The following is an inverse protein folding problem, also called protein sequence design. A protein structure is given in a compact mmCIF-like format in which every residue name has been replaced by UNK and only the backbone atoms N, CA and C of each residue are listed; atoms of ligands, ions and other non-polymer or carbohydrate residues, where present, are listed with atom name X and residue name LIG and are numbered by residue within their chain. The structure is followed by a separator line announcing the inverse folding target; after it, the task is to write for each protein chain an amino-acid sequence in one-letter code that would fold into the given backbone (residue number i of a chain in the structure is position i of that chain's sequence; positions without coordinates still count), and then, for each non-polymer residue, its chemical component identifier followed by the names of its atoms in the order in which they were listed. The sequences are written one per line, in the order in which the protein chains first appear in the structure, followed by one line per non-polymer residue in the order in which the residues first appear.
data_IF_661482602453
#
_entry.id   IF_661482602453
#
_cell.length_a   1.000
_cell.length_b   1.000
_cell.length_c   1.000
_cell.angle_alpha   90.00
_cell.angle_beta   90.00
_cell.angle_gamma   90.00
#
_symmetry.space_group_name_H-M   'P 1'
#
loop_
_entity.id
_entity.type
_entity.pdbx_description
1 polymer ?
#
# COMPACT_ATOMS: atom_id res chain seq x y z
N UNK A 1 -26.34 30.72 13.53
CA UNK A 1 -25.50 29.53 14.04
C UNK A 1 -24.22 30.35 14.78
N UNK A 2 -23.82 30.54 15.77
CA UNK A 2 -22.75 31.10 16.37
C UNK A 2 -21.38 30.51 16.38
N UNK A 3 -19.98 31.18 15.97
CA UNK A 3 -18.34 30.36 15.53
C UNK A 3 -18.43 30.63 17.08
N UNK A 4 -18.10 29.40 17.69
CA UNK A 4 -17.60 29.03 19.13
C UNK A 4 -16.20 28.58 19.08
N UNK A 5 -15.15 29.19 19.67
CA UNK A 5 -13.32 29.20 19.13
C UNK A 5 -12.96 28.08 20.25
N UNK A 6 -13.54 27.90 21.85
CA UNK A 6 -13.88 27.07 22.73
C UNK A 6 -14.36 26.13 22.12
N UNK A 7 -14.19 24.40 22.21
CA UNK A 7 -14.72 23.29 22.16
C UNK A 7 -15.89 23.21 21.52
N UNK A 8 -15.85 23.50 20.26
CA UNK A 8 -16.59 23.50 19.53
C UNK A 8 -17.30 22.05 19.04
N UNK A 9 -18.77 22.01 18.81
CA UNK A 9 -19.42 20.49 18.34
C UNK A 9 -18.75 19.78 16.89
N UNK A 10 -18.99 21.23 16.20
CA UNK A 10 -17.96 20.42 14.66
C UNK A 10 -16.69 21.76 14.41
N UNK A 11 -15.92 21.24 14.05
CA UNK A 11 -14.98 21.69 13.13
C UNK A 11 -15.04 21.77 11.68
N UNK A 12 -15.15 23.14 11.07
CA UNK A 12 -15.10 23.03 9.53
C UNK A 12 -13.80 23.53 9.06
N UNK A 13 -12.78 22.70 8.09
CA UNK A 13 -12.17 22.69 7.29
C UNK A 13 -12.57 23.15 5.72
N UNK A 14 -11.50 24.32 5.05
CA UNK A 14 -11.32 24.76 4.16
C UNK A 14 -10.10 24.28 3.77
N UNK A 15 -10.13 24.27 2.54
CA UNK A 15 -8.75 23.82 1.79
C UNK A 15 -8.48 24.12 0.16
N UNK A 16 -7.11 24.42 -0.53
CA UNK A 16 -7.26 24.61 -2.25
C UNK A 16 -6.07 23.71 -2.65
N UNK A 17 -7.00 23.23 -3.63
CA UNK A 17 -6.00 22.07 -4.24
C UNK A 17 -6.21 22.55 -6.07
N UNK A 18 -4.71 23.30 -6.43
CA UNK A 18 -4.92 24.21 -7.92
C UNK A 18 -6.21 24.85 -7.70
N UNK A 19 -7.34 24.90 -8.72
CA UNK A 19 -8.47 25.96 -8.36
C UNK A 19 -9.55 25.59 -7.96
N UNK A 20 -9.47 24.22 -7.32
CA UNK A 20 -10.81 23.76 -6.26
C UNK A 20 -10.69 24.18 -5.15
N UNK A 21 -11.66 24.28 -4.51
CA UNK A 21 -11.96 24.29 -3.22
C UNK A 21 -12.63 23.23 -2.63
N UNK A 22 -12.09 22.76 -1.46
CA UNK A 22 -13.02 21.82 -0.83
C UNK A 22 -13.08 22.78 0.66
N UNK A 23 -14.75 21.77 0.89
CA UNK A 23 -15.09 22.64 2.26
C UNK A 23 -15.48 21.38 2.93
N UNK A 24 -15.59 20.98 4.21
CA UNK A 24 -16.11 20.16 4.78
C UNK A 24 -15.77 20.23 6.33
N UNK A 25 -16.59 18.94 7.27
CA UNK A 25 -16.26 19.14 8.37
C UNK A 25 -14.73 18.36 8.65
N UNK A 26 -13.56 19.09 9.67
CA UNK A 26 -12.07 19.05 9.70
C UNK A 26 -12.37 17.96 11.18
N UNK A 27 -11.78 17.10 10.77
CA UNK A 27 -11.33 16.08 11.69
C UNK A 27 -9.29 16.09 12.33
N UNK A 28 -9.07 16.63 13.79
CA UNK A 28 -7.40 17.07 13.67
C UNK A 28 -6.67 15.07 13.35
N UNK A 29 -5.63 14.62 12.27
CA UNK A 29 -5.42 13.43 12.86
C UNK A 29 -4.53 13.27 14.03
N UNK A 30 -4.51 12.59 14.79
CA UNK A 30 -3.50 12.27 16.01
C UNK A 30 -2.24 11.91 15.48
N UNK A 31 -1.99 11.55 14.37
CA UNK A 31 -0.44 11.00 14.20
C UNK A 31 -0.16 9.56 14.47
N UNK A 32 -0.60 9.38 15.36
CA UNK A 32 -0.69 8.44 16.15
C UNK A 32 0.16 6.79 15.42
N UNK A 33 -0.40 6.53 13.35
CA UNK A 33 0.36 5.87 12.58
C UNK A 33 1.91 5.89 12.79
N UNK A 34 2.84 7.14 13.46
CA UNK A 34 3.97 7.19 13.38
C UNK A 34 4.75 6.36 14.28
N UNK A 35 4.29 5.82 15.07
CA UNK A 35 4.85 4.58 15.55
C UNK A 35 5.09 4.00 15.04
N UNK A 36 4.82 3.76 13.75
CA UNK A 36 5.37 2.28 12.95
C UNK A 36 6.49 2.65 12.23
N UNK A 37 6.88 3.97 12.21
CA UNK A 37 8.42 4.59 11.57
C UNK A 37 9.29 3.17 12.87
N UNK A 38 9.41 3.01 14.22
CA UNK A 38 10.24 2.06 14.91
C UNK A 38 9.85 0.62 15.01
N UNK A 39 9.31 0.52 13.92
CA UNK A 39 9.27 -1.52 13.58
C UNK A 39 10.89 -1.41 13.36
N UNK A 40 11.14 -2.55 14.04
CA UNK A 40 12.62 -2.90 14.14
C UNK A 40 13.26 -3.51 12.87
N UNK A 41 12.70 -4.29 12.20
CA UNK A 41 13.37 -4.20 10.79
C UNK A 41 12.78 -3.57 9.97
N UNK A 42 13.60 -2.41 9.27
CA UNK A 42 13.29 -1.84 8.35
C UNK A 42 14.37 -2.13 6.79
N UNK A 43 14.03 -2.11 5.37
CA UNK A 43 15.11 -1.57 4.54
C UNK A 43 15.14 -0.04 4.08
N UNK A 44 16.41 0.49 3.73
CA UNK A 44 16.16 1.90 3.35
C UNK A 44 15.21 1.96 1.53
N UNK A 45 14.69 0.79 1.06
CA UNK A 45 14.23 0.96 -0.10
C UNK A 45 12.44 0.51 0.27
N UNK A 46 12.39 0.46 1.11
CA UNK A 46 10.92 -0.21 1.94
C UNK A 46 9.92 1.15 1.23
N UNK A 47 9.23 1.11 1.23
CA UNK A 47 8.09 2.07 0.93
C UNK A 47 8.46 3.27 2.31
N UNK A 48 7.85 4.03 2.28
CA UNK A 48 7.88 4.86 3.65
C UNK A 48 6.50 5.01 4.30
N UNK A 49 6.23 4.60 5.77
CA UNK A 49 4.79 4.71 6.46
C UNK A 49 3.73 5.56 5.66
N UNK A 50 3.44 6.92 5.88
CA UNK A 50 3.02 8.07 4.39
C UNK A 50 2.33 7.45 3.43
N UNK A 51 3.26 6.64 2.65
CA UNK A 51 3.11 6.11 0.82
C UNK A 51 2.69 4.88 1.38
N UNK A 52 3.20 3.96 2.27
CA UNK A 52 2.47 2.43 2.80
C UNK A 52 0.34 3.00 2.88
N UNK A 53 0.53 3.93 3.56
CA UNK A 53 -0.85 4.11 4.23
C UNK A 53 -1.85 4.86 3.08
N UNK A 54 -1.25 5.64 2.64
CA UNK A 54 -2.04 6.88 1.40
C UNK A 54 -2.58 5.53 0.33
N UNK A 55 -1.48 4.45 0.19
CA UNK A 55 -1.66 3.33 -0.51
C UNK A 55 -2.85 2.10 -0.17
N UNK A 56 -3.04 2.01 0.82
CA UNK A 56 -3.86 1.31 1.79
C UNK A 56 -5.37 1.79 1.73
N UNK A 57 -5.20 3.67 1.79
CA UNK A 57 -6.76 4.40 1.85
C UNK A 57 -7.29 4.12 0.50
N UNK A 58 -5.94 4.60 -0.63
CA UNK A 58 -6.39 4.22 -1.91
C UNK A 58 -7.05 2.81 -2.16
N UNK A 59 -6.38 1.90 -1.51
CA UNK A 59 -7.25 0.63 -1.80
C UNK A 59 -8.46 0.19 -1.56
N UNK A 60 -8.81 0.55 -0.36
CA UNK A 60 -9.64 0.24 1.13
C UNK A 60 -10.95 1.32 0.22
N UNK A 61 -11.20 2.57 0.38
CA UNK A 61 -11.42 3.56 0.39
C UNK A 61 -12.37 3.60 1.38
N UNK A 62 -13.72 3.52 1.43
CA UNK A 62 -14.67 3.87 2.77
C UNK A 62 -15.24 2.30 3.05
N UNK A 63 -14.57 1.07 2.57
CA UNK A 63 -15.22 -0.26 2.97
C UNK A 63 -14.19 -0.89 3.83
N UNK A 64 -13.80 -1.11 5.11
CA UNK A 64 -13.43 -1.68 5.94
C UNK A 64 -13.52 -3.16 5.94
N UNK A 65 -13.75 -4.03 5.30
CA UNK A 65 -14.60 -5.50 4.74
C UNK A 65 -14.26 -6.03 3.32
N UNK A 66 -13.12 -5.23 2.85
CA UNK A 66 -12.80 -5.32 1.61
C UNK A 66 -11.61 -6.66 1.54
N UNK A 67 -10.84 -7.33 1.09
CA UNK A 67 -9.75 -8.49 1.45
C UNK A 67 -9.14 -7.63 0.17
N UNK A 68 -7.78 -7.56 0.95
CA UNK A 68 -6.20 -7.29 0.34
C UNK A 68 -5.14 -7.68 0.51
N UNK A 69 -4.20 -7.39 -0.22
CA UNK A 69 -3.03 -8.48 -0.48
C UNK A 69 -2.14 -7.94 -0.67
N UNK A 70 -0.64 -8.03 -0.04
CA UNK A 70 0.56 -7.15 -0.68
C UNK A 70 1.09 -8.64 -0.69
N UNK A 71 1.43 -8.82 -2.30
CA UNK A 71 2.09 -10.24 -2.39
C UNK A 71 3.94 -10.23 -2.26
N UNK A 72 4.16 -9.19 -2.25
CA UNK A 72 5.76 -8.59 -2.33
C UNK A 72 5.64 -8.20 -1.08
N UNK A 73 5.31 -8.54 0.27
CA UNK A 73 5.33 -7.34 1.21
C UNK A 73 6.58 -7.32 1.77
N UNK A 74 7.68 -7.85 1.51
CA UNK A 74 9.20 -7.15 2.08
C UNK A 74 8.75 -7.19 4.05
N UNK A 75 9.38 -6.24 4.40
CA UNK A 75 9.07 -6.20 5.78
C UNK A 75 7.99 -5.86 6.52
N UNK A 76 6.82 -5.67 5.48
CA UNK A 76 5.45 -5.56 5.93
C UNK A 76 4.86 -4.55 6.35
N UNK A 77 5.36 -3.34 5.59
CA UNK A 77 5.19 -1.99 5.72
C UNK A 77 3.40 -1.95 5.32
N UNK A 78 3.36 -2.02 4.41
CA UNK A 78 2.04 -2.29 3.60
C UNK A 78 1.01 -3.02 4.65
N UNK A 79 1.03 -3.79 5.08
CA UNK A 79 0.30 -4.76 5.68
C UNK A 79 -0.28 -4.32 7.56
N UNK A 80 1.48 -3.36 7.74
CA UNK A 80 1.40 -2.94 9.13
C UNK A 80 0.13 -1.64 8.65
N UNK A 81 0.10 -1.21 7.98
CA UNK A 81 -0.86 0.10 7.99
C UNK A 81 -2.43 -0.78 7.53
N UNK A 82 -2.17 -1.72 6.65
CA UNK A 82 -3.43 -1.98 6.78
C UNK A 82 -4.40 -3.08 7.71
N UNK A 83 -3.60 -3.43 8.61
CA UNK A 83 -4.00 -4.20 10.17
C UNK A 83 -4.46 -3.04 10.80
N UNK A 84 -3.32 -1.91 10.55
CA UNK A 84 -3.96 -0.79 12.04
C UNK A 84 -4.50 0.02 11.29
N UNK A 85 -5.47 0.08 9.96
CA UNK A 85 -6.63 0.79 9.93
C UNK A 85 -7.96 -0.51 10.16
N UNK A 86 -7.58 -1.46 10.06
CA UNK A 86 -8.44 -2.23 10.48
C UNK A 86 -9.19 -3.04 9.20
N UNK A 87 -8.28 -3.34 8.27
CA UNK A 87 -8.85 -3.88 6.79
C UNK A 87 -8.11 -4.91 6.86
N UNK A 88 -9.07 -6.27 6.06
CA UNK A 88 -8.53 -7.35 6.04
C UNK A 88 -7.07 -7.20 5.02
N UNK A 89 -6.49 -7.50 5.20
CA UNK A 89 -5.15 -7.48 4.95
C UNK A 89 -4.01 -8.52 4.77
N UNK A 90 -3.53 -9.46 3.77
CA UNK A 90 -2.37 -10.38 4.23
C UNK A 90 -1.20 -10.32 3.26
N UNK A 91 -0.07 -10.51 3.81
CA UNK A 91 0.97 -10.09 3.21
C UNK A 91 1.41 -11.53 2.41
N UNK A 92 2.20 -11.50 1.83
CA UNK A 92 3.26 -12.94 1.08
C UNK A 92 4.60 -11.97 0.75
N UNK A 93 5.43 -13.16 0.93
CA UNK A 93 6.66 -13.06 0.50
C UNK A 93 7.24 -14.20 0.11
N UNK A 94 8.02 -13.55 -1.35
CA UNK A 94 8.67 -15.07 -1.87
C UNK A 94 10.25 -15.51 -0.89
N UNK A 95 10.58 -15.05 -0.11
CA UNK A 95 12.12 -14.73 0.93
C UNK A 95 10.96 -15.16 2.28
N UNK A 96 11.50 -16.74 2.73
CA UNK A 96 10.82 -16.62 4.18
C UNK A 96 11.99 -16.01 5.58
N UNK A 97 12.83 -15.41 4.75
CA UNK A 97 13.71 -14.59 5.99
C UNK A 97 13.17 -13.35 6.11
N UNK A 98 12.79 -12.84 5.13
CA UNK A 98 11.88 -11.29 5.32
C UNK A 98 10.48 -11.91 6.00
N UNK A 99 9.91 -12.69 5.16
CA UNK A 99 8.53 -12.97 6.17
C UNK A 99 8.60 -12.83 7.79
N UNK A 100 9.52 -13.61 8.17
CA UNK A 100 10.17 -13.80 9.62
C UNK A 100 9.82 -12.52 10.45
N UNK A 101 11.00 -11.39 9.61
CA UNK A 101 11.11 -9.85 9.79
C UNK A 101 9.99 -9.29 9.83
N UNK A 102 9.12 -9.14 8.79
CA UNK A 102 7.65 -8.71 8.43
C UNK A 102 6.34 -9.07 10.15
N UNK A 103 6.51 -10.81 10.28
CA UNK A 103 5.84 -10.94 11.29
C UNK A 103 6.39 -10.52 12.84
N UNK A 104 7.97 -10.26 12.77
CA UNK A 104 8.44 -9.48 13.87
C UNK A 104 7.72 -8.25 14.11
N UNK A 105 8.21 -7.23 12.88
CA UNK A 105 7.13 -5.63 13.29
C UNK A 105 6.00 -5.77 13.68
N UNK A 106 5.14 -6.89 12.61
CA UNK A 106 3.66 -6.96 13.27
C UNK A 106 3.59 -7.31 14.90
N UNK A 107 4.07 -8.31 15.40
CA UNK A 107 4.04 -8.41 16.85
C UNK A 107 4.67 -7.27 17.60
N UNK A 108 5.32 -6.69 17.30
CA UNK A 108 6.36 -5.58 17.89
C UNK A 108 5.23 -4.39 17.99
N UNK A 109 3.92 -4.53 17.17
CA UNK A 109 2.77 -3.23 17.81
C UNK A 109 1.85 -4.18 18.32
N UNK A 110 2.23 -5.38 18.83
CA UNK A 110 0.55 -6.15 18.81
C UNK A 110 -0.12 -6.51 17.89
N UNK A 111 0.23 -6.92 16.91
CA UNK A 111 -1.06 -7.12 15.22
C UNK A 111 -0.60 -8.50 15.66
N UNK A 112 -1.93 -9.18 14.45
CA UNK A 112 -1.87 -10.30 14.78
C UNK A 112 -1.05 -11.18 13.18
N UNK A 113 -0.52 -12.41 13.08
CA UNK A 113 0.36 -12.57 12.24
C UNK A 113 -0.45 -12.94 10.73
N UNK A 114 -0.57 -12.12 9.90
CA UNK A 114 -1.41 -12.66 8.48
C UNK A 114 0.02 -12.40 7.33
N UNK A 115 1.17 -12.80 7.94
CA UNK A 115 2.58 -12.88 6.84
C UNK A 115 2.30 -14.36 6.53
N UNK A 116 2.53 -14.79 5.39
CA UNK A 116 3.39 -16.37 4.87
C UNK A 116 4.29 -16.10 3.79
N UNK A 117 5.05 -17.11 4.12
CA UNK A 117 6.35 -16.83 2.99
C UNK A 117 5.60 -17.86 1.97
N UNK A 118 5.60 -17.36 0.42
CA UNK A 118 4.67 -18.14 -0.49
C UNK A 118 5.12 -16.80 -1.99
N UNK A 119 5.41 -18.05 -3.21
CA UNK A 119 5.50 -17.32 -4.06
C UNK A 119 4.12 -16.79 -4.38
N UNK A 120 3.65 -15.47 -5.18
CA UNK A 120 2.50 -14.96 -5.31
C UNK A 120 1.61 -16.24 -6.55
N UNK A 121 2.78 -17.00 -7.12
CA UNK A 121 2.20 -17.95 -8.07
C UNK A 121 1.41 -19.33 -7.45
N UNK A 122 1.66 -19.43 -6.24
CA UNK A 122 1.03 -20.37 -5.78
C UNK A 122 0.26 -20.00 -4.60
N UNK A 123 -0.40 -18.73 -4.45
CA UNK A 123 -1.25 -17.81 -3.78
C UNK A 123 -2.98 -18.19 -4.93
N UNK A 124 -4.01 -19.73 -4.00
CA UNK A 124 -5.38 -19.54 -4.76
C UNK A 124 -6.25 -18.79 -4.01
N UNK A 125 -5.88 -18.31 -3.17
CA UNK A 125 -7.19 -17.23 -2.28
C UNK A 125 -7.41 -16.03 -3.33
N UNK A 126 -8.44 -15.77 -3.21
CA UNK A 126 -8.80 -14.59 -3.65
C UNK A 126 -9.27 -13.39 -3.18
N UNK A 127 -8.99 -12.37 -3.49
CA UNK A 127 -8.70 -10.44 -2.61
C UNK A 127 -9.67 -9.48 -3.82
N UNK A 128 -9.86 -8.29 -3.26
CA UNK A 128 -10.62 -7.55 -3.91
C UNK A 128 -9.56 -6.84 -4.91
N UNK A 129 -8.31 -6.76 -4.06
CA UNK A 129 -7.63 -5.43 -4.40
C UNK A 129 -5.82 -6.19 -4.13
N UNK A 130 -5.03 -6.10 -4.64
CA UNK A 130 -3.61 -6.27 -4.48
C UNK A 130 -3.31 -5.11 -4.62
N UNK A 131 -1.70 -4.95 -3.59
CA UNK A 131 -0.96 -3.37 -3.61
C UNK A 131 0.25 -3.99 -3.55
N UNK A 132 1.27 -3.79 -4.50
CA UNK A 132 2.48 -4.08 -5.47
C UNK A 132 3.56 -3.15 -5.20
N UNK A 133 4.53 -3.24 -4.27
CA UNK A 133 5.68 -2.50 -4.60
C UNK A 133 6.12 -3.24 -5.58
N UNK A 134 6.35 -3.26 -6.95
CA UNK A 134 7.59 -4.08 -7.62
C UNK A 134 8.72 -4.48 -7.25
N UNK A 135 9.29 -5.09 -7.25
CA UNK A 135 10.85 -5.54 -7.18
C UNK A 135 11.21 -4.78 -8.60
N UNK A 136 12.22 -4.12 -8.18
CA UNK A 136 12.99 -3.77 -9.37
C UNK A 136 14.84 -3.23 -8.85
N UNK A 137 15.17 -4.53 -8.82
CA UNK A 137 16.59 -5.12 -8.81
C UNK A 137 17.68 -3.76 -8.04
N UNK A 138 17.22 -3.12 -7.72
CA UNK A 138 18.37 -2.29 -6.78
C UNK A 138 19.52 -3.02 -5.75
N UNK A 139 18.75 -4.16 -5.19
CA UNK A 139 19.64 -4.71 -4.22
C UNK A 139 19.35 -6.42 -4.73
N UNK A 140 18.38 -7.16 -5.27
CA UNK A 140 18.45 -8.04 -5.96
C UNK A 140 18.06 -7.97 -7.36
N UNK A 141 18.78 -8.45 -8.10
CA UNK A 141 18.56 -8.38 -9.55
C UNK A 141 17.24 -9.16 -9.96
N UNK A 142 16.24 -8.46 -10.70
CA UNK A 142 15.24 -9.16 -11.38
C UNK A 142 15.10 -8.47 -12.35
N UNK A 143 14.62 -10.01 -13.51
CA UNK A 143 14.83 -9.59 -14.87
C UNK A 143 13.02 -8.81 -15.48
N UNK A 144 13.10 -8.43 -16.53
CA UNK A 144 11.38 -8.08 -16.73
C UNK A 144 10.68 -9.18 -16.85
N UNK A 145 11.05 -9.85 -17.35
CA UNK A 145 10.10 -11.55 -16.86
C UNK A 145 9.50 -11.65 -15.77
N UNK A 146 10.56 -11.44 -14.95
CA UNK A 146 10.13 -11.94 -14.02
C UNK A 146 8.48 -10.94 -12.97
N UNK A 147 9.09 -9.85 -13.01
CA UNK A 147 7.92 -8.51 -12.77
C UNK A 147 6.95 -8.95 -13.65
N UNK A 148 6.70 -9.47 -15.09
CA UNK A 148 5.44 -9.53 -15.95
C UNK A 148 4.66 -10.55 -15.02
N UNK A 149 5.58 -11.78 -14.60
CA UNK A 149 5.31 -13.15 -13.95
C UNK A 149 4.60 -12.53 -12.74
N UNK A 150 5.04 -11.59 -11.70
CA UNK A 150 4.13 -10.87 -10.64
C UNK A 150 2.75 -9.74 -11.79
N UNK A 151 3.16 -9.52 -12.14
CA UNK A 151 1.57 -8.76 -12.77
C UNK A 151 0.67 -9.47 -13.13
N UNK A 152 1.00 -10.55 -13.81
CA UNK A 152 0.13 -11.67 -14.59
C UNK A 152 -0.36 -12.62 -13.42
N UNK A 153 0.52 -12.64 -12.61
CA UNK A 153 -0.19 -13.48 -11.49
C UNK A 153 -1.08 -13.21 -10.17
N UNK A 154 -1.42 -11.23 -10.35
CA UNK A 154 -1.38 -10.31 -9.53
C UNK A 154 -3.27 -10.33 -10.17
N UNK A 155 -2.93 -10.30 -10.98
CA UNK A 155 -4.65 -10.57 -12.19
C UNK A 155 -4.92 -11.88 -12.03
N UNK A 156 -4.58 -12.94 -11.45
CA UNK A 156 -5.26 -14.02 -10.93
C UNK A 156 -5.95 -14.48 -9.79
N UNK A 157 -5.22 -13.11 -9.07
CA UNK A 157 -5.75 -13.19 -7.19
C UNK A 157 -6.46 -12.35 -6.74
N UNK A 158 -6.54 -10.81 -7.83
CA UNK A 158 -6.87 -9.64 -7.26
C UNK A 158 -7.89 -9.15 -8.83
N UNK A 159 -8.88 -8.73 -8.45
CA UNK A 159 -9.92 -7.39 -9.70
C UNK A 159 -8.63 -6.20 -9.66
N UNK A 160 -8.76 -6.06 -8.68
CA UNK A 160 -8.16 -4.40 -8.80
C UNK A 160 -6.83 -4.22 -8.04
N UNK A 161 -5.40 -3.44 -8.57
CA UNK A 161 -4.32 -3.55 -8.75
C UNK A 161 -3.53 -1.96 -8.12
N UNK A 162 -2.89 -1.70 -7.07
CA UNK A 162 -2.63 -0.53 -7.13
C UNK A 162 -1.08 -1.30 -6.92
N UNK A 163 -0.41 -0.70 -8.34
CA UNK A 163 0.79 -0.99 -8.61
C UNK A 163 2.19 0.29 -8.21
N UNK A 164 3.02 -0.21 -7.59
CA UNK A 164 4.20 1.14 -7.30
C UNK A 164 5.30 0.86 -8.16
N UNK A 165 6.02 1.31 -8.67
CA UNK A 165 7.41 1.29 -10.18
C UNK A 165 8.17 2.08 -10.10
N UNK A 166 9.40 2.34 -10.52
CA UNK A 166 10.33 3.40 -10.48
C UNK A 166 9.88 3.76 -12.27
N UNK A 167 9.53 2.54 -13.28
CA UNK A 167 9.88 2.69 -14.76
C UNK A 167 8.26 2.47 -14.89
N UNK A 168 8.16 2.76 -16.21
CA UNK A 168 6.94 2.50 -17.16
C UNK A 168 6.81 1.10 -17.14
N UNK A 169 5.61 0.39 -16.96
CA UNK A 169 5.34 -0.39 -16.85
C UNK A 169 3.91 -1.28 -17.18
N UNK A 170 3.30 0.09 -18.22
CA UNK A 170 2.12 0.46 -18.62
C UNK A 170 1.56 -1.24 -19.52
N UNK A 171 2.95 -1.39 -20.56
CA UNK A 171 2.77 -2.73 -21.36
C UNK A 171 2.65 -4.12 -20.56
N UNK A 172 2.99 -4.16 -20.00
CA UNK A 172 3.04 -5.26 -18.68
C UNK A 172 1.63 -5.02 -18.07
N UNK A 173 0.87 -4.07 -17.13
CA UNK A 173 -0.25 -3.94 -16.93
C UNK A 173 -1.39 -4.15 -17.96
N UNK A 174 -0.95 -4.04 -19.23
CA UNK A 174 -1.88 -4.33 -20.38
C UNK A 174 -2.38 -5.32 -20.56
N UNK A 175 -0.59 -5.86 -20.78
CA UNK A 175 -0.49 -7.57 -20.86
C UNK A 175 -1.49 -8.23 -20.09
N UNK A 176 -1.51 -7.96 -19.09
CA UNK A 176 -1.77 -8.95 -17.73
C UNK A 176 -3.26 -9.00 -17.68
N UNK A 177 -3.87 -8.01 -18.59
CA UNK A 177 -5.62 -7.83 -18.39
C UNK A 177 -6.31 -6.88 -17.59
N UNK A 178 -4.98 -5.95 -17.15
CA UNK A 178 -5.94 -4.74 -16.66
C UNK A 178 -5.86 -3.56 -17.52
N UNK A 179 -6.62 -2.48 -16.47
CA UNK A 179 -6.71 -1.17 -17.15
C UNK A 179 -6.26 -0.05 -16.39
N UNK A 180 -5.26 0.83 -16.58
CA UNK A 180 -5.12 2.05 -15.66
C UNK A 180 -6.05 2.69 -15.68
N UNK A 181 -6.80 3.03 -14.63
CA UNK A 181 -7.67 4.26 -14.20
C UNK A 181 -7.36 5.48 -13.93
N UNK A 182 -6.18 5.76 -13.08
CA UNK A 182 -5.87 6.55 -12.16
C UNK A 182 -4.57 6.49 -12.32
N UNK A 183 -3.21 7.52 -12.43
CA UNK A 183 -1.77 7.63 -11.74
C UNK A 183 -1.55 8.64 -10.81
N UNK A 184 -0.55 8.37 -10.28
CA UNK A 184 0.13 9.67 -9.26
C UNK A 184 1.37 9.17 -9.34
N UNK A 185 2.29 10.24 -9.00
CA UNK A 185 3.72 10.20 -8.83
C UNK A 185 4.14 10.76 -7.25
N UNK A 186 4.89 10.23 -6.95
CA UNK A 186 5.47 10.72 -5.24
C UNK A 186 6.90 10.47 -5.68
N UNK A 187 7.69 11.51 -5.02
CA UNK A 187 9.52 11.82 -5.29
C UNK A 187 9.79 12.35 -3.31
N UNK A 188 10.81 11.03 -3.85
CA UNK A 188 11.79 11.18 -3.00
C UNK A 188 13.05 11.37 -3.46
N UNK A 189 13.45 13.13 -2.78
CA UNK A 189 14.69 12.95 -3.49
C UNK A 189 14.60 12.83 -4.82
N UNK A 190 16.12 12.71 -4.90
CA UNK A 190 15.99 11.79 -6.69
C UNK A 190 15.21 11.08 -7.36
N UNK A 191 14.77 9.96 -5.87
CA UNK A 191 13.45 8.98 -6.58
C UNK A 191 11.77 9.51 -7.51
N UNK A 192 11.96 8.52 -8.34
CA UNK A 192 10.41 9.19 -8.21
C UNK A 192 9.86 7.76 -8.33
N UNK A 193 8.77 7.46 -7.81
CA UNK A 193 7.72 6.37 -7.78
C UNK A 193 6.54 6.69 -8.22
N UNK A 194 5.86 6.20 -9.37
CA UNK A 194 5.32 5.44 -10.16
C UNK A 194 4.17 4.90 -9.50
N UNK A 195 2.68 5.18 -9.29
CA UNK A 195 2.12 4.58 -8.91
C UNK A 195 0.24 4.48 -10.10
N UNK A 196 0.45 3.56 -10.48
CA UNK A 196 -0.74 2.89 -10.88
C UNK A 196 -2.19 2.51 -10.35
N UNK A 197 -3.23 3.04 -10.50
CA UNK A 197 -4.56 2.21 -10.23
C UNK A 197 -5.11 1.57 -11.31
N UNK A 198 -5.53 0.36 -11.20
CA UNK A 198 -5.49 -1.02 -12.40
C UNK A 198 -7.00 -1.60 -11.85
N UNK A 199 -7.91 -1.88 -12.45
CA UNK A 199 -9.03 -2.81 -12.51
C UNK A 199 -8.86 -3.72 -14.01
#
# INVERSE_FOLDING_TARGET
MFACNHNPRVRIGISKVGNRWYFGEYEKNDFEWHIHDKKPYSYSNSLGIKLARALVNIAGGNDVNIKMVDPCCGVGTVVIEGVSMGFNIKGFDINKQICSNARRNLEFFGYNDVVKGMDIKDIEEKFDVAIIDLPYGLFTPIRPSEQMDIINSARKIADKLILVTFEDMDEFVYNAGFKIIDRCKVSKGKFIRYISICI
#
